data_IF_018915073937
#
_entry.id   IF_018915073937
#
_cell.length_a   1.000
_cell.length_b   1.000
_cell.length_c   1.000
_cell.angle_alpha   90.00
_cell.angle_beta   90.00
_cell.angle_gamma   90.00
#
_symmetry.space_group_name_H-M   'P 1'
#
loop_
_entity.id
_entity.type
_entity.pdbx_description
1 polymer ?
#
# COMPACT_ATOMS: atom_id res chain seq x y z
N UNK A 1 -5.40 7.62 -7.33
CA UNK A 1 -4.86 8.70 -7.34
C UNK A 1 -3.65 8.83 -6.37
N UNK A 2 -2.56 10.10 -6.73
CA UNK A 2 -1.19 10.37 -5.31
C UNK A 2 -2.71 10.55 -3.89
N UNK A 3 -0.98 9.79 -3.08
CA UNK A 3 -1.71 9.85 -1.59
C UNK A 3 -1.37 11.83 -0.79
N UNK A 4 -2.24 12.10 -0.43
CA UNK A 4 -1.49 13.09 0.30
C UNK A 4 -1.32 13.11 1.07
N UNK A 5 -0.42 14.07 2.03
CA UNK A 5 -0.40 14.58 3.59
C UNK A 5 -1.74 14.35 4.41
N UNK A 6 -3.05 13.97 3.65
CA UNK A 6 -3.90 13.77 5.10
C UNK A 6 -4.10 12.27 4.95
N UNK A 7 -4.30 11.92 3.56
CA UNK A 7 -4.22 10.57 3.32
C UNK A 7 -3.18 10.11 4.41
N UNK A 8 -1.85 10.38 4.37
CA UNK A 8 -0.69 9.61 4.42
C UNK A 8 -0.81 10.13 6.23
N UNK A 9 -1.11 10.77 6.94
CA UNK A 9 -1.26 11.20 8.16
C UNK A 9 -2.32 10.39 9.10
N UNK A 10 -3.78 10.59 8.28
CA UNK A 10 -4.45 8.88 8.72
C UNK A 10 -3.93 7.29 8.29
N UNK A 11 -3.09 7.03 7.86
CA UNK A 11 -2.52 5.56 7.68
C UNK A 11 -1.62 5.98 8.62
N UNK A 12 -0.65 6.54 9.08
CA UNK A 12 0.12 6.68 10.27
C UNK A 12 -0.73 6.67 11.53
N UNK A 13 -1.73 7.18 11.51
CA UNK A 13 -2.95 7.59 12.67
C UNK A 13 -3.69 6.06 13.18
N UNK A 14 -3.77 5.31 11.94
CA UNK A 14 -4.39 4.11 12.30
C UNK A 14 -4.00 3.08 13.15
N UNK A 15 -4.53 3.04 14.10
CA UNK A 15 -4.32 1.65 15.22
C UNK A 15 -4.64 0.32 14.87
N UNK A 16 -4.18 -0.85 14.44
CA UNK A 16 -4.77 -1.99 14.37
C UNK A 16 -5.64 -2.67 15.69
N UNK A 17 -6.88 -3.59 15.11
CA UNK A 17 -7.57 -3.80 16.43
C UNK A 17 -7.56 -5.57 16.21
N UNK A 18 -8.07 -6.43 17.00
CA UNK A 18 -8.44 -7.86 16.75
C UNK A 18 -9.37 -8.08 15.69
N UNK A 19 -8.81 -9.07 14.49
CA UNK A 19 -9.50 -9.13 13.22
C UNK A 19 -9.08 -8.35 12.43
N UNK A 20 -7.64 -7.93 12.37
CA UNK A 20 -7.44 -6.69 11.19
C UNK A 20 -6.57 -8.28 11.22
N UNK A 21 -6.12 -8.36 9.74
CA UNK A 21 -5.17 -8.67 9.06
C UNK A 21 -4.73 -7.12 8.15
N UNK A 22 -3.61 -7.02 8.44
CA UNK A 22 -2.85 -5.96 7.42
C UNK A 22 -1.70 -6.68 6.69
N UNK A 23 -1.98 -6.28 5.12
CA UNK A 23 -0.85 -6.47 3.85
C UNK A 23 -0.27 -5.41 3.34
N UNK A 24 0.78 -5.53 4.19
CA UNK A 24 2.07 -4.12 3.81
C UNK A 24 3.02 -4.97 3.08
N UNK A 25 3.14 -3.80 1.72
CA UNK A 25 4.10 -4.21 0.66
C UNK A 25 4.84 -2.99 0.60
N UNK A 26 5.45 -3.27 -0.83
CA UNK A 26 6.20 -1.90 -1.49
C UNK A 26 5.29 -1.96 -2.70
N UNK A 27 4.78 -1.11 -3.16
CA UNK A 27 4.17 -1.06 -4.25
C UNK A 27 4.86 -2.07 -5.67
N UNK A 28 3.55 -2.92 -5.71
CA UNK A 28 4.12 -3.97 -7.52
C UNK A 28 4.24 -5.27 -6.41
N UNK A 29 4.31 -5.66 -5.35
CA UNK A 29 4.80 -6.31 -4.85
C UNK A 29 3.91 -8.02 -4.80
N UNK A 30 2.80 -7.62 -5.50
CA UNK A 30 1.90 -8.73 -5.15
C UNK A 30 0.93 -8.44 -4.23
N UNK A 31 0.62 -7.30 -3.75
CA UNK A 31 -0.72 -6.46 -2.86
C UNK A 31 -1.94 -7.03 -3.35
N UNK A 32 -2.56 -6.83 -4.31
CA UNK A 32 -3.68 -7.39 -4.69
C UNK A 32 -4.06 -9.02 -4.74
N UNK A 33 -3.09 -9.43 -5.21
CA UNK A 33 -3.04 -11.08 -5.19
C UNK A 33 -3.53 -11.10 -3.15
N UNK A 34 -2.64 -11.28 -2.47
CA UNK A 34 -2.18 -11.05 -0.94
C UNK A 34 -3.67 -10.82 -0.89
N UNK A 35 -4.40 -9.46 -1.22
CA UNK A 35 -5.76 -8.88 -0.67
C UNK A 35 -6.87 -9.71 -0.63
N UNK A 36 -6.80 -10.69 -2.04
CA UNK A 36 -7.79 -11.30 -2.49
C UNK A 36 -7.54 -12.33 -1.73
N UNK A 37 -6.51 -13.10 -1.64
CA UNK A 37 -6.18 -14.27 -0.58
C UNK A 37 -7.08 -13.91 0.73
N UNK A 38 -6.48 -13.24 1.85
CA UNK A 38 -6.64 -12.70 2.92
C UNK A 38 -7.94 -12.90 2.53
N UNK A 39 -8.90 -11.83 1.92
CA UNK A 39 -9.87 -11.60 1.59
C UNK A 39 -11.30 -13.22 1.76
N UNK A 40 -10.81 -13.89 0.85
CA UNK A 40 -11.34 -15.32 0.24
C UNK A 40 -11.40 -16.12 1.66
N UNK A 41 -10.31 -15.92 2.44
CA UNK A 41 -9.91 -16.68 3.29
C UNK A 41 -10.65 -16.44 4.76
N UNK A 42 -10.41 -15.42 4.78
CA UNK A 42 -11.73 -14.68 5.86
C UNK A 42 -13.35 -14.63 5.41
N UNK A 43 -13.52 -14.38 4.27
CA UNK A 43 -14.98 -14.91 4.12
C UNK A 43 -15.27 -16.55 3.51
N UNK A 44 -14.32 -17.36 4.02
CA UNK A 44 -14.60 -18.72 3.23
C UNK A 44 -14.95 -18.92 2.24
N UNK A 45 -14.30 -18.34 1.01
CA UNK A 45 -14.45 -18.01 0.07
C UNK A 45 -16.05 -17.95 -0.81
N UNK A 46 -16.96 -17.31 0.09
CA UNK A 46 -18.48 -16.76 -0.24
C UNK A 46 -18.68 -15.72 -0.58
N UNK A 47 -17.84 -14.78 -0.35
CA UNK A 47 -17.75 -12.95 -1.06
C UNK A 47 -17.15 -13.12 -2.81
N UNK A 48 -17.82 -12.29 -3.33
CA UNK A 48 -17.43 -12.42 -4.91
C UNK A 48 -17.41 -10.47 -4.95
N UNK A 49 -16.81 -9.62 -4.65
CA UNK A 49 -17.23 -8.57 -4.65
C UNK A 49 -16.73 -7.80 -5.90
N UNK A 50 -17.05 -7.25 -6.72
CA UNK A 50 -16.78 -6.68 -8.35
C UNK A 50 -15.39 -6.02 -8.32
N UNK A 51 -14.68 -5.61 -7.17
CA UNK A 51 -13.10 -5.12 -7.03
C UNK A 51 -12.46 -5.47 -5.31
N UNK A 52 -11.37 -5.56 -5.41
CA UNK A 52 -10.66 -5.80 -4.64
C UNK A 52 -11.04 -4.32 -3.45
N UNK A 53 -11.09 -3.33 -4.13
CA UNK A 53 -11.15 -2.13 -3.50
C UNK A 53 -11.80 -1.54 -2.50
N UNK A 54 -13.56 -2.45 -3.11
CA UNK A 54 -14.64 -2.53 -2.18
C UNK A 54 -14.78 -3.07 -1.02
N UNK A 55 -13.62 -3.89 -0.79
CA UNK A 55 -14.08 -5.16 0.53
C UNK A 55 -12.42 -4.55 1.60
N UNK A 56 -11.37 -4.38 1.34
CA UNK A 56 -9.74 -3.81 1.67
C UNK A 56 -9.75 -2.44 1.49
N UNK A 57 -9.63 -1.79 2.88
CA UNK A 57 -9.26 -0.47 2.73
C UNK A 57 -8.20 -0.05 2.69
N UNK A 58 -7.22 0.87 1.94
CA UNK A 58 -6.34 1.23 1.81
C UNK A 58 -5.90 2.38 2.55
N UNK A 59 -5.42 2.35 3.79
CA UNK A 59 -4.80 3.30 4.80
C UNK A 59 -4.15 4.72 3.95
N UNK A 60 -3.45 4.39 2.99
CA UNK A 60 -2.96 5.59 2.33
C UNK A 60 -4.12 6.13 1.28
N UNK A 61 -5.37 5.92 1.18
CA UNK A 61 -6.37 6.13 -0.05
C UNK A 61 -6.78 7.72 0.13
N UNK A 62 -7.08 8.33 -0.34
CA UNK A 62 -7.98 9.87 -0.30
C UNK A 62 -9.20 8.59 -0.23
N UNK A 63 -9.86 9.58 0.90
CA UNK A 63 -11.35 10.00 1.22
C UNK A 63 -11.99 10.93 0.09
N UNK A 64 -13.64 10.36 0.32
CA UNK A 64 -14.30 11.80 -1.31
C UNK A 64 -14.03 13.44 -0.87
N UNK A 65 -13.78 13.65 0.94
CA UNK A 65 -14.31 14.61 1.29
C UNK A 65 -13.13 15.70 0.55
N UNK A 66 -12.30 15.90 -0.22
CA UNK A 66 -11.41 16.66 -0.89
C UNK A 66 -11.37 16.43 -2.41
N UNK A 67 -12.40 16.53 -2.98
CA UNK A 67 -12.47 16.98 -4.59
C UNK A 67 -11.53 16.20 -5.44
N UNK A 68 -11.68 15.17 -6.56
CA UNK A 68 -11.64 15.19 -7.75
C UNK A 68 -12.45 13.44 -8.19
N UNK A 69 -13.27 13.28 -8.73
CA UNK A 69 -13.54 12.40 -9.71
C UNK A 69 -12.88 11.17 -10.05
N UNK A 70 -12.48 10.74 -8.76
CA UNK A 70 -12.08 9.21 -8.78
C UNK A 70 -13.48 8.02 -8.62
N UNK A 71 -14.19 7.58 -10.13
CA UNK A 71 -14.64 6.70 -10.01
C UNK A 71 -14.85 5.17 -8.92
N UNK A 72 -13.65 5.07 -8.23
CA UNK A 72 -13.15 4.03 -7.57
C UNK A 72 -12.64 4.25 -6.05
N UNK A 73 -13.70 3.85 -5.42
CA UNK A 73 -13.42 4.24 -4.03
C UNK A 73 -13.04 3.14 -3.37
N UNK A 74 -12.46 3.39 -2.18
CA UNK A 74 -11.82 2.16 -1.32
C UNK A 74 -13.19 2.19 -0.51
N UNK A 75 -13.24 0.96 -0.10
CA UNK A 75 -14.20 0.19 1.41
C UNK A 75 -12.75 1.45 2.49
N UNK A 76 -13.75 1.91 3.53
CA UNK A 76 -13.26 2.62 4.34
C UNK A 76 -13.22 1.84 5.85
N UNK A 77 -12.50 2.05 6.82
CA UNK A 77 -12.02 0.57 8.07
C UNK A 77 -13.87 1.46 8.42
N UNK A 78 -14.32 2.34 8.72
CA UNK A 78 -15.50 2.22 9.33
C UNK A 78 -17.07 1.48 8.84
N UNK A 79 -16.59 0.90 7.64
CA UNK A 79 -17.83 0.50 6.94
C UNK A 79 -17.26 -1.14 6.58
N UNK A 80 -16.09 -1.53 7.14
CA UNK A 80 -15.60 -2.49 6.63
C UNK A 80 -16.17 -4.09 7.87
N UNK A 81 -16.58 -4.91 7.76
CA UNK A 81 -16.84 -5.71 8.47
C UNK A 81 -15.82 -6.26 8.92
N UNK A 82 -15.68 -7.09 10.81
CA UNK A 82 -14.24 -7.73 10.76
C UNK A 82 -14.62 -9.21 10.96
N UNK A 83 -13.95 -10.02 10.63
CA UNK A 83 -12.41 -9.42 10.43
C UNK A 83 -12.30 -9.51 9.44
N UNK A 84 -10.94 -8.29 8.85
CA UNK A 84 -11.12 -7.66 7.56
C UNK A 84 -9.34 -7.46 7.37
N UNK A 85 -9.57 -7.40 5.89
CA UNK A 85 -8.11 -7.29 5.60
C UNK A 85 -7.76 -6.10 5.20
N UNK A 86 -6.73 -5.05 5.29
CA UNK A 86 -6.15 -4.11 5.67
C UNK A 86 -4.87 -3.27 4.93
N UNK A 87 -5.24 -2.65 3.64
CA UNK A 87 -4.08 -2.93 2.78
C UNK A 87 -2.94 -1.43 2.95
N UNK A 88 -2.04 -1.62 3.31
CA UNK A 88 -0.83 -0.59 3.36
C UNK A 88 0.38 -0.46 2.47
N UNK A 89 0.71 0.69 2.18
CA UNK A 89 2.14 0.93 1.33
C UNK A 89 3.30 1.10 2.63
N UNK A 90 2.79 1.52 3.76
CA UNK A 90 3.91 2.17 4.57
C UNK A 90 4.30 0.79 5.18
N UNK A 91 5.91 0.80 5.46
CA UNK A 91 6.53 0.08 5.94
C UNK A 91 6.10 -0.43 7.64
N UNK A 92 6.53 -1.70 8.19
CA UNK A 92 5.85 -2.24 9.54
C UNK A 92 6.75 -1.44 11.01
N UNK A 93 7.89 -0.58 10.14
CA UNK A 93 8.60 0.41 11.21
C UNK A 93 8.02 1.55 11.06
N UNK A 94 7.18 1.52 10.31
CA UNK A 94 6.52 3.24 10.57
C UNK A 94 4.95 3.57 10.52
N UNK A 95 3.88 2.76 10.96
CA UNK A 95 3.08 2.03 10.80
C UNK A 95 2.96 1.50 12.41
N UNK A 96 1.89 2.30 13.12
CA UNK A 96 1.70 1.18 14.51
C UNK A 96 1.40 -0.32 14.59
N UNK A 97 2.28 -1.06 15.31
CA UNK A 97 1.56 -2.27 15.29
C UNK A 97 1.65 -2.31 16.43
N UNK A 98 0.84 -3.67 16.45
CA UNK A 98 0.14 -4.27 17.91
C UNK A 98 0.01 -5.69 17.68
N UNK A 99 0.22 -6.40 19.26
CA UNK A 99 0.14 -7.75 19.48
C UNK A 99 -1.64 -8.30 18.98
N UNK A 100 -2.34 -7.56 18.78
CA UNK A 100 -3.97 -8.21 18.80
C UNK A 100 -4.65 -8.46 17.09
N UNK A 101 -3.89 -7.65 16.15
CA UNK A 101 -3.47 -8.01 14.75
C UNK A 101 -2.34 -8.77 14.14
N UNK A 102 -2.99 -9.01 13.06
CA UNK A 102 -2.01 -10.43 12.21
C UNK A 102 -1.52 -9.30 11.02
N UNK A 103 -0.07 -9.35 10.74
CA UNK A 103 0.45 -8.87 9.75
C UNK A 103 1.34 -9.37 8.35
N UNK A 104 0.96 -9.25 7.22
CA UNK A 104 1.63 -10.08 5.96
C UNK A 104 2.81 -9.38 5.54
N UNK A 105 3.78 -9.23 5.74
CA UNK A 105 4.57 -8.43 4.68
C UNK A 105 4.86 -9.24 3.57
N UNK A 106 5.07 -8.00 2.07
CA UNK A 106 4.61 -8.88 0.65
C UNK A 106 6.37 -8.47 0.51
N UNK A 107 6.79 -8.96 0.04
CA UNK A 107 8.34 -8.15 -0.70
C UNK A 107 8.77 -9.44 -2.13
N UNK A 108 8.92 -8.44 -3.07
CA UNK A 108 9.16 -8.77 -4.36
C UNK A 108 10.53 -9.14 -5.13
N UNK A 109 11.39 -9.69 -5.76
CA UNK A 109 12.70 -8.71 -6.36
C UNK A 109 12.06 -7.28 -6.59
N UNK A 110 13.41 -6.35 -6.35
CA UNK A 110 13.17 -5.11 -7.00
C UNK A 110 13.11 -4.53 -8.13
N UNK A 111 13.72 -5.40 -9.04
CA UNK A 111 14.03 -5.63 -10.77
C UNK A 111 12.29 -5.62 -11.44
N UNK A 112 12.10 -6.65 -10.79
CA UNK A 112 10.72 -7.30 -10.58
C UNK A 112 9.25 -6.35 -10.45
N UNK A 113 9.38 -6.06 -9.59
CA UNK A 113 8.74 -5.08 -9.51
C UNK A 113 8.46 -3.80 -10.00
N UNK A 114 10.04 -3.15 -10.38
CA UNK A 114 10.17 -2.08 -10.99
C UNK A 114 9.28 -2.04 -12.68
N UNK A 115 9.68 -3.04 -13.33
CA UNK A 115 9.04 -3.77 -14.26
C UNK A 115 7.76 -3.38 -14.37
N UNK A 116 7.12 -4.16 -13.49
CA UNK A 116 5.71 -3.93 -13.28
C UNK A 116 5.51 -2.59 -12.98
N UNK A 117 5.57 -1.86 -12.32
CA UNK A 117 5.27 -0.27 -12.07
C UNK A 117 5.65 0.78 -13.22
N UNK A 118 6.52 0.19 -13.97
CA UNK A 118 6.39 0.81 -15.56
C UNK A 118 5.41 0.35 -15.89
N UNK A 119 5.34 -1.08 -16.64
CA UNK A 119 3.90 -1.21 -17.39
C UNK A 119 2.52 -0.18 -16.42
N UNK A 120 2.35 -0.49 -15.21
CA UNK A 120 1.21 -0.05 -14.37
C UNK A 120 1.21 1.48 -14.41
N UNK A 121 1.73 2.38 -14.35
CA UNK A 121 2.42 3.97 -14.80
C UNK A 121 2.00 4.28 -16.06
N UNK A 122 1.81 3.58 -17.42
CA UNK A 122 2.13 3.87 -18.48
C UNK A 122 0.67 3.55 -18.74
N UNK A 123 0.08 2.58 -18.34
CA UNK A 123 -1.44 1.90 -18.08
C UNK A 123 -2.22 3.20 -17.82
N UNK A 124 -1.78 3.54 -16.02
CA UNK A 124 -2.55 4.80 -15.75
C UNK A 124 -2.20 6.10 -16.80
N UNK A 125 -1.79 5.89 -17.58
CA UNK A 125 -1.31 7.81 -17.98
C UNK A 125 -1.11 7.28 -19.41
N UNK A 126 -1.97 6.34 -20.11
CA UNK A 126 -1.67 6.16 -21.04
C UNK A 126 -0.35 5.50 -21.85
N UNK A 127 -0.41 4.72 -22.66
CA UNK A 127 0.90 4.25 -22.94
C UNK A 127 1.57 5.12 -24.43
N UNK A 128 1.13 6.56 -24.80
CA UNK A 128 1.20 7.08 -25.69
C UNK A 128 2.77 8.18 -24.43
N UNK A 129 1.79 8.63 -23.27
CA UNK A 129 2.75 9.07 -22.75
C UNK A 129 3.34 8.75 -21.20
N UNK A 130 3.66 7.31 -21.56
CA UNK A 130 4.08 6.23 -20.76
C UNK A 130 5.86 7.29 -20.51
N UNK A 131 5.92 6.61 -18.79
CA UNK A 131 7.59 7.28 -18.77
C UNK A 131 8.61 6.15 -19.76
N UNK A 132 9.83 6.70 -19.81
CA UNK A 132 10.81 5.70 -19.67
C UNK A 132 10.81 4.43 -18.69
N UNK A 133 11.59 3.30 -19.04
CA UNK A 133 11.77 2.33 -17.71
C UNK A 133 13.03 2.97 -16.94
N UNK A 134 14.20 3.26 -17.26
CA UNK A 134 15.13 4.50 -17.08
C UNK A 134 14.82 5.25 -16.24
N UNK A 135 13.56 6.26 -16.74
CA UNK A 135 12.76 7.49 -15.32
C UNK A 135 12.45 7.27 -14.53
N UNK A 136 11.78 5.33 -14.60
CA UNK A 136 11.05 5.03 -13.48
C UNK A 136 11.74 4.34 -12.50
N UNK A 137 13.20 4.01 -13.14
CA UNK A 137 14.38 3.21 -12.27
C UNK A 137 14.65 4.35 -11.77
N UNK A 138 15.63 5.78 -12.01
CA UNK A 138 16.13 6.97 -11.42
C UNK A 138 15.32 7.30 -10.59
N UNK A 139 14.28 7.43 -10.37
CA UNK A 139 13.08 8.02 -9.55
C UNK A 139 13.11 6.81 -8.04
N UNK A 140 12.81 5.97 -8.56
CA UNK A 140 12.87 4.59 -7.16
C UNK A 140 14.75 4.62 -6.66
N UNK A 141 15.76 5.06 -7.34
CA UNK A 141 17.10 5.09 -6.67
C UNK A 141 16.96 6.70 -5.31
N UNK A 142 16.64 7.72 -6.36
CA UNK A 142 16.46 8.91 -5.77
C UNK A 142 15.60 9.04 -4.46
N UNK A 143 14.44 8.14 -4.32
CA UNK A 143 13.41 8.08 -3.68
C UNK A 143 13.95 7.34 -2.79
N UNK A 144 14.97 6.02 -2.55
CA UNK A 144 16.09 5.53 -1.86
C UNK A 144 17.02 6.51 -1.40
N UNK A 145 17.36 7.27 -1.85
CA UNK A 145 18.55 8.65 -1.63
C UNK A 145 18.29 9.82 -0.57
N UNK A 146 17.28 10.15 -0.83
CA UNK A 146 16.53 11.29 -0.03
C UNK A 146 16.40 11.33 1.43
N UNK A 147 17.40 11.26 2.15
CA UNK A 147 16.85 10.84 3.66
C UNK A 147 17.07 12.12 4.50
N UNK A 148 16.63 13.34 3.71
CA UNK A 148 16.94 14.66 4.57
C UNK A 148 15.22 15.48 4.61
N UNK A 149 14.11 15.05 4.11
CA UNK A 149 12.89 15.80 4.09
C UNK A 149 12.00 15.01 5.08
N UNK A 150 11.93 15.53 6.57
CA UNK A 150 11.56 15.40 8.01
C UNK A 150 9.87 15.01 7.79
N UNK A 151 9.19 15.69 6.66
CA UNK A 151 7.65 15.90 6.60
C UNK A 151 6.91 14.68 6.32
N UNK A 152 7.54 13.89 5.36
CA UNK A 152 6.57 12.33 4.94
C UNK A 152 7.42 11.28 5.23
N UNK A 153 8.31 10.97 6.62
CA UNK A 153 8.52 9.56 7.30
C UNK A 153 8.57 8.42 6.74
N UNK A 154 7.68 8.26 6.01
CA UNK A 154 6.64 6.79 5.53
C UNK A 154 6.28 6.07 3.92
N UNK A 155 6.39 7.40 3.40
CA UNK A 155 6.18 6.95 1.66
C UNK A 155 7.13 7.15 0.75
N UNK A 156 7.59 8.50 0.92
CA UNK A 156 9.01 8.68 0.00
C UNK A 156 9.87 7.69 -0.13
N UNK A 157 10.45 6.37 0.58
CA UNK A 157 11.74 6.21 0.61
C UNK A 157 12.00 5.01 -0.32
N UNK A 158 11.32 4.84 -1.08
CA UNK A 158 11.36 3.50 -2.22
C UNK A 158 11.16 2.02 -1.56
N UNK A 159 12.12 1.27 -2.62
CA UNK A 159 11.50 -0.13 -2.13
C UNK A 159 12.74 -0.46 -1.24
N UNK A 160 14.26 0.03 -1.39
CA UNK A 160 15.20 -0.09 -0.17
C UNK A 160 14.58 0.13 1.15
N UNK A 161 14.49 1.31 1.04
CA UNK A 161 14.25 1.80 2.96
C UNK A 161 12.73 1.09 3.48
N UNK A 162 11.86 0.89 2.22
CA UNK A 162 10.67 -0.36 2.72
C UNK A 162 10.61 -1.31 3.40
N UNK A 163 11.80 -2.28 3.01
CA UNK A 163 12.17 -3.43 3.24
C UNK A 163 13.27 -3.44 4.42
N UNK A 164 14.22 -2.43 4.65
CA UNK A 164 15.23 -2.22 5.82
C UNK A 164 14.38 -1.60 6.86
N UNK A 165 12.98 -0.77 6.69
CA UNK A 165 12.54 -0.63 8.22
C UNK A 165 11.64 -1.30 8.38
N UNK A 166 10.94 -2.58 7.56
CA UNK A 166 10.62 -3.42 8.24
C UNK A 166 11.11 -4.53 8.47
N UNK A 167 12.20 -5.11 7.97
CA UNK A 167 13.06 -5.72 8.74
C UNK A 167 13.76 -5.54 10.01
N UNK A 168 14.14 -4.46 10.13
CA UNK A 168 14.30 -3.80 11.85
C UNK A 168 13.30 -3.97 12.79
N UNK A 169 12.12 -3.80 12.05
CA UNK A 169 11.06 -3.85 12.89
C UNK A 169 10.86 -5.29 13.26
N UNK A 170 10.98 -6.38 12.29
CA UNK A 170 10.74 -7.69 12.35
C UNK A 170 11.94 -8.30 13.73
N UNK A 171 13.03 -7.84 12.96
CA UNK A 171 14.17 -8.57 13.99
C UNK A 171 14.24 -8.09 15.36
N UNK A 172 13.75 -7.07 15.66
CA UNK A 172 13.82 -6.50 17.44
C UNK A 172 13.04 -7.36 18.72
#
# INVERSE_FOLDING_TARGET
GPVSSDSLARGLAYTPVNGDVVVCSPPRSGTTWMQWTVHQILQRGRSDPPNIRAVSPWLESRTPDGATHSTFEHATLDVTPMPRAVKTHLALGVVRVTDEAKYILVLRDPADALVSRYHHQSEIRGWRFAPSLSGVLEREINMSADEEDDDQRGMKKGWASFVAQSWEHVNR
#
